data_IF_146042770695
#
_entry.id   IF_146042770695
#
_cell.length_a   1.000
_cell.length_b   1.000
_cell.length_c   1.000
_cell.angle_alpha   90.00
_cell.angle_beta   90.00
_cell.angle_gamma   90.00
#
_symmetry.space_group_name_H-M   'P 1'
#
loop_
_entity.id
_entity.type
_entity.pdbx_description
1 polymer ?
#
# COMPACT_ATOMS: atom_id res chain seq x y z
N UNK A 1 8.10 -43.62 -14.47
CA UNK A 1 6.97 -42.89 -14.18
C UNK A 1 5.84 -44.09 -13.52
N UNK A 2 5.99 -43.58 -12.12
CA UNK A 2 4.44 -43.73 -11.80
C UNK A 2 3.33 -43.87 -12.41
N UNK A 3 2.60 -44.46 -12.80
CA UNK A 3 0.96 -44.61 -13.11
C UNK A 3 0.10 -43.97 -12.21
N UNK A 4 -0.77 -42.92 -12.55
CA UNK A 4 -1.15 -42.48 -11.64
C UNK A 4 -3.00 -43.18 -11.97
N UNK A 5 -3.12 -43.79 -11.01
CA UNK A 5 -4.23 -44.73 -11.47
C UNK A 5 -5.39 -43.93 -11.15
N UNK A 6 -6.56 -44.08 -12.44
CA UNK A 6 -7.70 -43.39 -12.01
C UNK A 6 -8.66 -43.14 -10.63
N UNK A 7 -8.80 -42.24 -9.92
CA UNK A 7 -9.51 -42.53 -8.82
C UNK A 7 -10.93 -43.11 -9.41
N UNK A 8 -11.39 -44.26 -8.36
CA UNK A 8 -12.69 -44.99 -8.89
C UNK A 8 -13.86 -44.12 -8.73
N UNK A 9 -14.39 -43.07 -9.75
CA UNK A 9 -15.71 -42.58 -9.73
C UNK A 9 -16.63 -43.43 -8.99
N UNK A 10 -16.95 -43.86 -7.63
CA UNK A 10 -18.06 -44.34 -7.32
C UNK A 10 -19.22 -43.61 -7.74
N UNK A 11 -19.83 -44.42 -8.50
CA UNK A 11 -21.36 -43.55 -9.17
C UNK A 11 -22.05 -43.71 -8.03
N UNK A 12 -22.65 -42.16 -7.43
CA UNK A 12 -23.43 -41.86 -6.75
C UNK A 12 -24.85 -42.73 -7.24
N UNK A 13 -24.97 -44.00 -6.61
CA UNK A 13 -25.96 -44.80 -7.19
C UNK A 13 -26.97 -45.11 -6.06
N UNK A 14 -27.06 -44.88 -5.02
CA UNK A 14 -27.91 -44.77 -3.46
C UNK A 14 -27.87 -43.36 -2.87
N UNK A 15 -29.49 -42.73 -2.66
CA UNK A 15 -29.98 -41.98 -1.70
C UNK A 15 -28.67 -41.61 -0.58
N UNK A 16 -28.61 -42.89 -0.20
CA UNK A 16 -27.29 -42.48 1.12
C UNK A 16 -26.32 -42.09 0.63
N UNK A 17 -25.12 -43.11 -0.95
CA UNK A 17 -24.37 -41.89 -1.31
C UNK A 17 -24.26 -40.39 -1.27
N UNK A 18 -25.44 -40.22 -2.03
CA UNK A 18 -25.72 -38.66 -2.50
C UNK A 18 -25.69 -38.28 -1.29
N UNK A 19 -26.27 -38.84 -0.30
CA UNK A 19 -26.56 -38.00 1.23
C UNK A 19 -24.87 -37.55 1.48
N UNK A 20 -24.27 -38.51 1.68
CA UNK A 20 -23.10 -38.69 2.44
C UNK A 20 -21.92 -37.92 1.14
N UNK A 21 -22.02 -37.61 0.07
CA UNK A 21 -21.00 -37.20 -0.60
C UNK A 21 -21.72 -35.44 -0.69
N UNK A 22 -23.22 -35.11 -0.38
CA UNK A 22 -23.62 -33.32 0.40
C UNK A 22 -22.85 -33.77 1.61
N UNK A 23 -22.64 -34.53 2.58
CA UNK A 23 -22.37 -34.28 3.92
C UNK A 23 -20.81 -33.62 3.47
N UNK A 24 -20.15 -34.61 2.86
CA UNK A 24 -18.42 -33.74 2.55
C UNK A 24 -18.56 -32.81 1.97
N UNK A 25 -19.10 -32.20 1.13
CA UNK A 25 -19.03 -31.17 -0.07
C UNK A 25 -19.56 -29.49 1.37
N UNK A 26 -20.34 -30.16 1.74
CA UNK A 26 -21.12 -29.50 3.15
C UNK A 26 -19.81 -28.71 3.91
N UNK A 27 -18.84 -29.80 4.50
CA UNK A 27 -18.01 -30.03 5.41
C UNK A 27 -16.78 -29.39 4.30
N UNK A 28 -16.11 -29.23 3.54
CA UNK A 28 -15.51 -28.70 2.50
C UNK A 28 -15.84 -27.02 2.45
N UNK A 29 -17.11 -26.92 1.77
CA UNK A 29 -17.59 -25.78 2.01
C UNK A 29 -17.42 -24.56 3.53
N UNK A 30 -17.64 -25.28 4.13
CA UNK A 30 -17.45 -24.68 5.55
C UNK A 30 -15.90 -24.50 6.09
N UNK A 31 -15.03 -25.15 5.92
CA UNK A 31 -13.60 -25.29 5.62
C UNK A 31 -12.99 -23.86 5.16
N UNK A 32 -13.89 -23.77 3.61
CA UNK A 32 -13.26 -22.96 2.48
C UNK A 32 -13.54 -21.67 3.39
N UNK A 33 -14.91 -21.45 3.89
CA UNK A 33 -15.48 -20.37 3.97
C UNK A 33 -14.61 -19.88 5.49
N UNK A 34 -14.65 -20.54 6.55
CA UNK A 34 -14.03 -20.14 7.84
C UNK A 34 -12.77 -19.85 7.50
N UNK A 35 -11.72 -20.29 6.40
CA UNK A 35 -10.86 -20.30 6.24
C UNK A 35 -10.73 -18.75 5.62
N UNK A 36 -11.52 -18.33 4.49
CA UNK A 36 -11.45 -17.03 3.70
C UNK A 36 -11.61 -16.35 4.95
N UNK A 37 -12.50 -16.00 5.89
CA UNK A 37 -12.46 -15.73 6.95
C UNK A 37 -11.82 -15.30 7.92
N UNK A 38 -11.35 -15.93 8.62
CA UNK A 38 -9.63 -16.12 8.85
C UNK A 38 -8.87 -14.65 8.23
N UNK A 39 -8.80 -15.48 6.66
CA UNK A 39 -7.32 -14.68 5.86
C UNK A 39 -8.15 -13.34 5.81
N UNK A 40 -9.52 -12.92 5.51
CA UNK A 40 -9.78 -11.75 5.47
C UNK A 40 -9.82 -10.48 6.86
N UNK A 41 -9.76 -11.51 8.32
CA UNK A 41 -9.41 -10.59 9.52
C UNK A 41 -8.11 -10.13 9.56
N UNK A 42 -7.25 -10.97 8.93
CA UNK A 42 -5.87 -11.21 9.21
C UNK A 42 -5.12 -9.78 7.99
N UNK A 43 -5.91 -10.02 7.01
CA UNK A 43 -5.62 -9.02 6.15
C UNK A 43 -5.88 -7.40 6.77
N UNK A 44 -7.22 -7.51 7.32
CA UNK A 44 -7.82 -6.03 7.66
C UNK A 44 -6.57 -5.78 8.56
N UNK A 45 -6.24 -6.55 9.73
CA UNK A 45 -5.25 -6.14 10.75
C UNK A 45 -3.88 -5.60 10.25
N UNK A 46 -3.36 -6.52 9.04
CA UNK A 46 -2.02 -6.13 8.27
C UNK A 46 -2.30 -4.51 7.73
N UNK A 47 -3.59 -4.32 6.85
CA UNK A 47 -3.57 -3.21 6.39
C UNK A 47 -3.49 -1.99 7.51
N UNK A 48 -4.31 -2.26 8.70
CA UNK A 48 -4.62 -1.28 10.10
C UNK A 48 -3.20 -0.96 10.48
N UNK A 49 -2.14 -1.61 10.64
CA UNK A 49 -0.55 -2.05 11.04
C UNK A 49 0.18 -1.23 10.44
N UNK A 50 -0.14 -1.32 9.14
CA UNK A 50 0.63 -1.01 7.69
C UNK A 50 0.10 0.41 7.38
N UNK A 51 -1.07 1.00 7.62
CA UNK A 51 -1.75 2.57 7.67
C UNK A 51 -0.71 3.23 9.04
N UNK A 52 -1.16 2.45 10.11
CA UNK A 52 -0.30 3.35 11.81
C UNK A 52 0.98 3.27 11.39
N UNK A 53 1.79 2.58 10.08
CA UNK A 53 3.61 2.77 10.32
C UNK A 53 3.44 3.81 9.50
N UNK A 54 3.00 4.29 8.27
CA UNK A 54 2.51 4.85 7.69
C UNK A 54 2.56 6.76 8.22
N UNK A 55 1.79 6.23 9.05
CA UNK A 55 1.62 7.63 9.40
C UNK A 55 2.89 7.90 10.82
N UNK A 56 3.41 6.62 11.28
CA UNK A 56 4.45 6.93 12.11
C UNK A 56 5.63 7.12 11.58
N UNK A 57 5.75 7.07 10.18
CA UNK A 57 7.14 7.37 9.37
C UNK A 57 6.90 8.68 9.16
N UNK A 58 5.53 9.72 8.42
CA UNK A 58 5.23 10.84 8.17
C UNK A 58 5.94 11.98 9.72
N UNK A 59 5.11 11.16 10.48
CA UNK A 59 5.40 12.00 11.69
C UNK A 59 6.92 12.07 12.50
N UNK A 60 7.41 11.09 11.87
CA UNK A 60 9.02 11.20 12.46
C UNK A 60 9.92 12.46 11.16
N UNK A 61 9.57 11.95 10.26
CA UNK A 61 9.99 12.77 9.26
C UNK A 61 9.49 14.97 9.08
N UNK A 62 8.62 14.73 10.09
CA UNK A 62 7.58 15.93 9.50
C UNK A 62 8.20 16.61 11.14
N UNK A 63 8.20 15.93 12.59
CA UNK A 63 8.15 16.49 13.34
C UNK A 63 10.03 17.06 13.98
N UNK A 64 10.84 16.50 13.35
CA UNK A 64 12.08 16.80 13.95
C UNK A 64 12.37 18.33 13.07
N UNK A 65 11.83 19.54 13.26
CA UNK A 65 12.29 20.68 12.69
C UNK A 65 14.67 20.86 13.02
N UNK A 66 14.77 20.83 13.69
CA UNK A 66 16.63 20.30 14.03
C UNK A 66 17.01 19.72 13.60
N UNK A 67 16.95 19.03 12.63
CA UNK A 67 17.56 17.37 12.19
C UNK A 67 17.40 17.81 10.59
N UNK A 68 18.27 18.33 9.84
CA UNK A 68 18.88 18.69 8.64
C UNK A 68 18.96 17.12 8.35
N UNK A 69 19.58 16.66 8.83
CA UNK A 69 20.15 15.55 8.03
C UNK A 69 19.65 14.12 7.81
N UNK A 70 19.22 14.25 5.65
CA UNK A 70 17.91 12.90 5.97
C UNK A 70 18.70 11.70 6.31
N UNK A 71 19.84 11.35 6.13
CA UNK A 71 20.49 9.90 6.55
C UNK A 71 19.81 9.65 7.68
N UNK A 72 20.25 10.44 8.88
CA UNK A 72 19.67 10.26 10.56
C UNK A 72 18.21 10.44 10.61
N UNK A 73 17.44 10.98 10.07
CA UNK A 73 16.18 11.02 9.94
C UNK A 73 15.86 9.39 9.06
N UNK A 74 16.11 9.07 8.16
CA UNK A 74 16.16 8.06 7.51
C UNK A 74 16.25 6.48 8.19
N UNK A 75 17.47 6.60 9.08
CA UNK A 75 17.69 5.51 9.97
C UNK A 75 17.03 5.37 11.34
N UNK A 76 16.48 6.88 11.76
CA UNK A 76 15.68 6.68 12.79
C UNK A 76 14.36 5.84 12.30
N UNK A 77 13.66 6.78 11.25
CA UNK A 77 12.42 6.09 10.85
C UNK A 77 12.84 4.65 10.45
N UNK A 78 13.78 4.39 9.80
CA UNK A 78 13.95 1.94 9.84
C UNK A 78 13.75 1.73 10.92
N UNK A 79 14.55 2.46 11.41
CA UNK A 79 14.70 1.77 13.56
C UNK A 79 13.31 1.87 14.01
N UNK A 80 12.93 2.93 14.03
CA UNK A 80 11.28 2.64 14.44
C UNK A 80 10.28 2.17 13.88
N UNK A 81 10.49 1.84 12.50
CA UNK A 81 9.79 0.70 11.71
C UNK A 81 9.64 -0.21 12.23
N UNK A 82 10.93 -0.90 12.37
CA UNK A 82 11.16 -2.47 12.60
C UNK A 82 10.20 -2.71 13.54
N UNK A 83 10.14 -2.72 14.64
CA UNK A 83 9.12 -3.43 15.85
C UNK A 83 7.94 -3.49 15.00
N UNK A 84 6.73 -2.59 13.90
CA UNK A 84 5.75 -2.86 13.67
C UNK A 84 5.87 -3.38 12.46
N UNK A 85 7.20 -3.25 11.75
CA UNK A 85 7.39 -4.73 10.45
C UNK A 85 7.15 -6.07 10.73
N UNK A 86 7.86 -6.04 11.89
CA UNK A 86 8.03 -7.57 12.23
C UNK A 86 6.59 -7.92 12.99
N UNK A 87 5.89 -7.03 13.77
CA UNK A 87 4.55 -7.43 14.16
C UNK A 87 3.81 -7.88 12.52
N UNK A 88 3.55 -6.94 11.69
CA UNK A 88 3.20 -7.32 10.26
C UNK A 88 3.55 -8.68 9.71
N UNK A 89 4.83 -9.07 9.82
CA UNK A 89 5.46 -9.98 9.37
C UNK A 89 4.87 -11.23 10.34
N UNK A 90 4.92 -11.39 11.14
CA UNK A 90 3.97 -12.19 12.19
C UNK A 90 2.44 -12.97 11.59
N UNK A 91 2.43 -11.61 11.09
CA UNK A 91 0.59 -11.75 10.60
C UNK A 91 0.69 -13.03 9.42
N UNK A 92 1.74 -12.33 8.36
CA UNK A 92 2.21 -13.50 7.10
C UNK A 92 2.19 -14.81 7.70
N UNK A 93 3.38 -14.33 8.54
CA UNK A 93 3.81 -16.43 9.15
C UNK A 93 2.73 -16.90 9.46
N UNK A 94 1.74 -16.21 10.13
CA UNK A 94 0.58 -16.93 10.74
C UNK A 94 -0.22 -17.41 9.99
N UNK A 95 -0.17 -16.78 8.28
CA UNK A 95 -1.33 -17.26 7.33
C UNK A 95 -0.42 -18.29 6.59
N UNK A 96 0.70 -18.76 6.66
CA UNK A 96 1.29 -19.85 6.10
C UNK A 96 0.80 -21.45 5.84
N UNK A 97 0.28 -21.90 7.04
CA UNK A 97 -0.55 -22.70 6.62
C UNK A 97 -1.98 -22.65 5.50
N UNK A 98 -2.63 -21.76 5.94
CA UNK A 98 -4.18 -21.56 5.41
C UNK A 98 -3.37 -21.31 3.80
N UNK A 99 -2.44 -20.65 3.86
CA UNK A 99 -2.44 -20.37 1.79
C UNK A 99 -1.40 -21.57 1.47
N UNK A 100 -1.08 -22.67 2.04
CA UNK A 100 0.31 -23.30 1.35
C UNK A 100 -0.56 -24.03 0.03
N UNK A 101 0.26 -24.25 -0.94
CA UNK A 101 0.51 -24.54 -2.35
C UNK A 101 -0.41 -23.72 -3.06
N UNK A 102 -1.08 -24.70 -3.65
CA UNK A 102 -2.19 -23.99 -4.58
C UNK A 102 -3.28 -23.19 -4.03
N UNK A 103 -3.76 -22.95 -2.93
CA UNK A 103 -4.11 -22.87 -1.86
C UNK A 103 -4.45 -21.06 -1.99
N UNK A 104 -3.12 -20.53 -1.96
CA UNK A 104 -2.38 -19.80 -1.58
C UNK A 104 -3.54 -18.53 -3.35
N UNK A 105 -3.41 -19.19 -4.22
CA UNK A 105 -4.11 -18.38 -5.73
C UNK A 105 -5.49 -18.63 -5.82
N UNK A 106 -6.61 -19.55 -4.62
CA UNK A 106 -7.52 -19.29 -4.47
C UNK A 106 -7.81 -18.30 -3.40
N UNK A 107 -7.04 -18.01 -2.53
CA UNK A 107 -7.34 -16.84 -1.63
C UNK A 107 -6.46 -15.61 -1.74
N UNK A 108 -5.72 -15.39 -2.72
CA UNK A 108 -4.82 -13.83 -3.10
C UNK A 108 -5.68 -12.95 -2.70
N UNK A 109 -7.15 -12.60 -3.51
CA UNK A 109 -7.76 -11.56 -3.27
C UNK A 109 -8.22 -11.05 -2.00
N UNK A 110 -8.55 -12.07 -1.21
CA UNK A 110 -8.47 -11.88 0.15
C UNK A 110 -7.44 -11.18 1.15
N UNK A 111 -5.87 -11.62 0.44
CA UNK A 111 -4.80 -11.01 1.60
C UNK A 111 -4.26 -9.83 0.59
N UNK A 112 -4.61 -9.72 -0.85
CA UNK A 112 -3.92 -8.79 -1.57
C UNK A 112 -4.13 -7.39 -1.17
N UNK A 113 -5.35 -6.69 -0.60
CA UNK A 113 -5.39 -5.29 0.04
C UNK A 113 -4.19 -5.25 1.20
N UNK A 114 -4.14 -6.63 2.29
CA UNK A 114 -3.03 -6.10 3.44
C UNK A 114 -1.93 -6.40 2.75
N UNK A 115 -1.88 -7.25 1.68
CA UNK A 115 -0.37 -6.92 1.64
C UNK A 115 0.52 -5.58 0.25
N UNK A 116 -0.25 -4.92 -0.18
CA UNK A 116 -0.49 -4.42 -1.02
C UNK A 116 -0.09 -2.84 -0.17
N UNK A 117 -1.06 -2.63 0.59
CA UNK A 117 -0.67 -1.53 1.82
C UNK A 117 0.65 -2.32 3.09
N UNK A 118 0.93 -3.27 2.83
CA UNK A 118 2.05 -3.31 3.94
C UNK A 118 3.56 -3.23 2.96
N UNK A 119 3.26 -3.13 1.65
CA UNK A 119 4.56 -2.99 0.54
C UNK A 119 4.82 -1.58 0.42
N UNK A 120 3.72 -0.67 0.41
CA UNK A 120 3.48 0.66 0.41
C UNK A 120 4.07 1.01 2.03
N UNK A 121 4.06 0.47 3.33
CA UNK A 121 4.80 0.59 4.16
C UNK A 121 6.14 0.75 4.46
N UNK A 122 6.60 -0.71 3.64
CA UNK A 122 7.73 -1.05 4.00
C UNK A 122 8.54 -0.25 2.77
N UNK A 123 7.93 -0.22 1.65
CA UNK A 123 8.51 0.63 0.59
C UNK A 123 8.88 2.44 0.92
N UNK A 124 7.95 2.56 1.58
CA UNK A 124 8.27 3.98 2.06
C UNK A 124 8.85 3.99 3.07
N UNK A 125 9.19 3.26 4.15
CA UNK A 125 10.30 3.20 5.44
C UNK A 125 11.51 2.86 4.69
N UNK A 126 12.08 2.10 3.36
CA UNK A 126 12.73 1.96 2.56
C UNK A 126 13.56 3.00 1.52
N UNK A 127 12.38 3.42 0.97
CA UNK A 127 12.69 4.82 0.44
C UNK A 127 13.58 6.22 1.67
N UNK A 128 12.64 6.02 2.95
CA UNK A 128 13.23 7.23 3.92
C UNK A 128 14.95 6.98 4.27
N UNK A 129 15.34 5.68 4.16
CA UNK A 129 16.63 5.07 4.52
C UNK A 129 17.87 5.21 3.10
N UNK A 130 17.29 4.79 2.13
CA UNK A 130 17.91 4.40 1.01
C UNK A 130 18.03 5.04 -0.33
N UNK A 131 17.03 6.07 -0.27
CA UNK A 131 16.36 7.30 -0.98
C UNK A 131 16.03 5.81 -2.51
N UNK A 132 15.84 5.00 -2.60
CA UNK A 132 15.45 4.01 -3.46
C UNK A 132 14.79 2.99 -3.44
N UNK A 133 13.90 2.65 -4.35
CA UNK A 133 12.85 1.87 -4.64
C UNK A 133 12.96 -0.23 -3.95
N UNK A 134 12.32 -0.29 -3.34
CA UNK A 134 12.75 -1.37 -2.45
C UNK A 134 12.40 -2.76 -4.04
N UNK A 135 12.95 -3.63 -4.16
CA UNK A 135 13.26 -4.26 -5.06
C UNK A 135 12.07 -6.09 -4.73
N UNK A 136 11.53 -6.34 -5.87
CA UNK A 136 10.41 -7.19 -5.61
C UNK A 136 11.39 -8.55 -4.52
N UNK A 137 13.05 -8.57 -5.10
CA UNK A 137 13.26 -9.88 -4.12
C UNK A 137 13.77 -9.20 -2.83
N UNK A 138 13.54 -8.29 -2.57
CA UNK A 138 13.60 -7.96 -1.13
C UNK A 138 12.47 -7.66 -0.40
N UNK A 139 11.14 -7.37 -1.38
CA UNK A 139 9.92 -7.82 -0.32
C UNK A 139 9.61 -8.97 -0.25
N UNK A 140 10.31 -10.18 -1.22
CA UNK A 140 9.66 -11.05 -1.24
C UNK A 140 10.53 -11.89 0.31
N UNK A 141 11.83 -11.22 0.78
CA UNK A 141 12.52 -11.99 1.84
C UNK A 141 12.01 -11.37 2.93
N UNK A 142 11.12 -10.60 3.03
CA UNK A 142 10.73 -10.01 4.14
C UNK A 142 8.93 -11.35 4.23
N UNK A 143 8.35 -11.59 3.42
CA UNK A 143 7.35 -12.70 3.52
C UNK A 143 8.04 -14.40 2.98
N UNK A 144 9.09 -14.42 4.17
CA UNK A 144 9.84 -15.64 4.09
C UNK A 144 9.64 -16.21 5.63
N UNK A 145 10.19 -17.74 5.75
CA UNK A 145 10.38 -17.65 6.95
C UNK A 145 11.93 -17.85 7.81
N UNK A 146 12.77 -17.93 8.20
CA UNK A 146 13.98 -17.98 8.91
C UNK A 146 15.60 -18.73 8.25
N UNK A 147 14.77 -19.53 7.62
CA UNK A 147 15.24 -20.72 6.61
C UNK A 147 15.25 -20.43 4.93
N UNK A 148 14.51 -18.94 4.68
CA UNK A 148 14.51 -18.06 3.79
C UNK A 148 13.37 -18.89 2.44
N UNK A 149 12.42 -19.56 2.95
CA UNK A 149 11.56 -20.51 2.56
C UNK A 149 10.21 -19.34 2.49
N UNK A 150 9.76 -18.64 1.46
CA UNK A 150 8.41 -18.28 1.45
C UNK A 150 7.37 -18.54 1.99
N UNK A 151 6.01 -17.54 2.87
CA UNK A 151 5.27 -17.91 3.28
C UNK A 151 4.35 -18.17 2.10
N UNK A 152 4.37 -17.77 0.70
CA UNK A 152 3.46 -17.87 -0.28
C UNK A 152 4.40 -17.08 -1.53
N UNK A 153 4.11 -17.48 -2.66
CA UNK A 153 4.28 -16.19 -4.11
C UNK A 153 4.34 -14.98 -3.88
N UNK A 154 4.93 -13.93 -4.02
CA UNK A 154 4.72 -12.42 -4.02
C UNK A 154 3.94 -12.46 -5.29
N UNK A 155 2.64 -11.91 -5.67
CA UNK A 155 2.52 -11.50 -6.60
C UNK A 155 2.74 -10.20 -7.25
N UNK A 156 3.22 -10.50 -8.66
CA UNK A 156 3.95 -9.33 -9.16
C UNK A 156 2.85 -8.23 -9.17
N UNK A 157 1.49 -8.45 -9.52
CA UNK A 157 0.46 -7.42 -9.93
C UNK A 157 0.76 -7.09 -8.13
N UNK A 158 0.61 -7.30 -7.22
CA UNK A 158 0.22 -6.80 -5.59
C UNK A 158 1.76 -5.73 -5.28
N UNK A 159 2.72 -6.47 -5.69
CA UNK A 159 3.71 -5.41 -5.90
C UNK A 159 3.72 -4.16 -6.34
N UNK A 160 3.35 -4.72 -7.66
CA UNK A 160 3.18 -3.13 -8.54
C UNK A 160 1.92 -2.37 -7.95
N UNK A 161 0.91 -2.69 -7.51
CA UNK A 161 -0.04 -1.75 -6.80
C UNK A 161 0.83 -0.96 -5.63
N UNK A 162 1.07 -2.08 -4.84
CA UNK A 162 1.75 -1.34 -3.57
C UNK A 162 2.86 0.01 -3.79
N UNK A 163 3.77 -0.46 -4.61
CA UNK A 163 4.52 0.86 -5.36
C UNK A 163 3.87 1.98 -5.66
N UNK A 164 2.95 1.40 -6.71
CA UNK A 164 1.74 2.96 -6.73
C UNK A 164 1.42 3.80 -6.14
N UNK A 165 0.73 2.93 -4.84
CA UNK A 165 0.11 3.79 -3.53
C UNK A 165 1.54 4.31 -2.98
N UNK A 166 2.58 3.90 -2.64
CA UNK A 166 4.05 4.36 -2.13
C UNK A 166 4.15 6.03 -2.52
N UNK A 167 3.45 6.27 -4.56
CA UNK A 167 4.16 7.38 -4.90
C UNK A 167 2.96 8.49 -4.51
N UNK A 168 1.69 8.21 -3.35
CA UNK A 168 0.71 9.30 -3.39
C UNK A 168 1.47 9.62 -1.57
N UNK A 169 1.87 8.86 -1.10
CA UNK A 169 2.64 8.87 0.15
C UNK A 169 3.91 9.80 0.16
N UNK A 170 4.88 9.75 -0.68
CA UNK A 170 6.13 9.90 -1.39
C UNK A 170 5.45 11.84 -1.89
N UNK A 171 5.00 11.76 -2.67
CA UNK A 171 4.25 13.01 -2.34
C UNK A 171 3.74 14.30 -1.19
N UNK A 172 2.99 13.60 -0.43
CA UNK A 172 2.72 14.01 0.91
C UNK A 172 4.05 14.12 1.61
N UNK A 173 5.01 13.42 1.54
CA UNK A 173 6.28 13.44 2.38
C UNK A 173 6.85 15.04 1.71
N UNK A 174 6.82 15.12 0.32
CA UNK A 174 7.55 16.52 -0.41
C UNK A 174 6.51 17.78 0.15
N UNK A 175 5.08 17.40 -0.16
CA UNK A 175 4.71 19.10 0.36
C UNK A 175 4.97 19.09 1.97
N UNK A 176 5.23 18.19 2.91
CA UNK A 176 5.42 18.61 4.28
C UNK A 176 6.98 19.21 4.12
N UNK A 177 7.50 18.83 3.14
CA UNK A 177 8.91 18.92 3.42
C UNK A 177 8.99 20.27 2.63
N UNK A 178 8.20 20.91 1.84
CA UNK A 178 8.89 22.57 1.34
C UNK A 178 9.47 23.67 2.28
N UNK A 179 8.30 23.20 3.64
CA UNK A 179 8.30 24.65 4.20
C UNK A 179 9.73 24.94 5.07
N UNK A 180 10.43 23.59 5.13
CA UNK A 180 11.86 23.65 6.40
C UNK A 180 13.06 24.11 4.77
N UNK A 181 13.71 24.39 5.69
CA UNK A 181 15.31 24.35 5.26
C UNK A 181 15.74 23.12 4.72
N UNK A 182 16.11 23.16 3.11
CA UNK A 182 16.41 22.16 2.26
C UNK A 182 15.49 21.16 2.05
N UNK A 183 14.15 21.80 2.19
CA UNK A 183 12.79 20.78 2.10
C UNK A 183 12.89 20.94 0.44
N UNK A 184 13.17 22.34 -0.35
CA UNK A 184 12.66 22.53 -2.13
C UNK A 184 13.43 21.19 -2.18
N UNK A 185 14.94 21.14 -2.17
CA UNK A 185 15.80 20.05 -2.76
C UNK A 185 15.32 19.01 -2.57
N UNK A 186 14.56 19.01 -1.43
CA UNK A 186 14.44 17.64 -0.98
C UNK A 186 12.75 17.17 -1.93
N UNK A 187 11.92 18.33 -2.06
CA UNK A 187 11.07 18.31 -2.49
C UNK A 187 10.99 17.81 -4.25
N UNK A 188 12.28 18.69 -5.06
CA UNK A 188 12.85 18.03 -6.61
C UNK A 188 12.89 17.06 -6.42
N UNK A 189 14.06 16.24 -5.30
CA UNK A 189 14.48 14.77 -5.77
C UNK A 189 13.50 13.88 -5.83
N UNK A 190 12.41 14.08 -4.91
CA UNK A 190 11.21 13.14 -4.34
C UNK A 190 10.31 13.35 -6.08
N UNK A 191 10.28 14.31 -6.75
CA UNK A 191 9.37 14.63 -7.89
C UNK A 191 10.33 13.88 -8.99
N UNK A 192 11.55 14.01 -8.92
CA UNK A 192 12.36 13.26 -10.10
C UNK A 192 12.15 11.87 -9.64
N UNK A 193 12.32 11.29 -8.11
CA UNK A 193 11.80 9.67 -8.62
C UNK A 193 10.55 9.64 -8.76
N UNK A 194 9.61 9.90 -8.34
CA UNK A 194 8.21 9.85 -8.31
C UNK A 194 7.99 9.83 -10.02
N UNK A 195 8.61 10.61 -10.87
CA UNK A 195 8.85 10.80 -12.32
C UNK A 195 9.25 9.50 -12.94
N UNK A 196 10.30 9.31 -12.44
CA UNK A 196 11.09 7.74 -12.75
C UNK A 196 10.04 6.73 -12.31
N UNK A 197 9.61 6.17 -11.22
CA UNK A 197 8.84 5.41 -11.14
C UNK A 197 7.01 5.24 -12.01
N UNK A 198 6.66 6.21 -11.62
CA UNK A 198 5.83 6.74 -13.48
C UNK A 198 6.22 6.25 -14.66
N UNK A 199 7.79 6.81 -15.16
CA UNK A 199 7.70 6.30 -16.22
C UNK A 199 8.01 4.54 -16.23
N UNK A 200 8.46 4.27 -15.70
CA UNK A 200 8.85 2.34 -15.49
C UNK A 200 7.45 1.79 -15.65
N UNK A 201 6.32 2.39 -14.50
CA UNK A 201 5.18 1.66 -14.25
C UNK A 201 4.00 1.81 -15.72
N UNK A 202 4.09 3.02 -16.26
CA UNK A 202 3.50 3.21 -17.58
C UNK A 202 3.90 2.02 -18.94
N UNK A 203 4.92 1.59 -18.75
CA UNK A 203 5.66 0.52 -19.69
C UNK A 203 5.09 -0.91 -19.20
N UNK A 204 4.27 -1.35 -17.71
CA UNK A 204 3.95 -2.48 -17.49
C UNK A 204 2.08 -2.22 -17.50
N UNK A 205 1.58 -1.00 -17.42
CA UNK A 205 0.18 -0.88 -17.91
C UNK A 205 -0.47 -1.77 -18.99
N UNK A 206 -0.10 -2.21 -19.76
CA UNK A 206 -0.54 -3.29 -21.01
C UNK A 206 -0.84 -4.00 -20.29
N UNK A 207 -0.58 -4.82 -19.00
CA UNK A 207 -0.07 -6.08 -18.41
C UNK A 207 -0.98 -6.43 -17.16
N UNK A 208 -0.63 -5.09 -16.77
CA UNK A 208 -1.42 -5.25 -15.30
C UNK A 208 -2.99 -3.89 -15.06
N UNK A 209 -4.27 -4.32 -16.00
CA UNK A 209 -5.10 -3.50 -16.23
C UNK A 209 -5.43 -2.59 -14.38
N UNK A 210 -4.90 -2.93 -13.43
CA UNK A 210 -5.49 -2.17 -12.16
C UNK A 210 -4.42 -1.41 -12.27
N UNK A 211 -3.44 -1.02 -12.20
CA UNK A 211 -2.06 -0.30 -12.55
C UNK A 211 -2.13 0.75 -13.24
N UNK A 212 -2.50 0.42 -14.69
CA UNK A 212 -3.23 1.73 -15.59
C UNK A 212 -4.04 2.55 -14.66
N UNK A 213 -5.11 2.36 -13.82
CA UNK A 213 -6.01 3.27 -13.14
C UNK A 213 -5.03 3.48 -11.52
N UNK A 214 -4.13 3.11 -11.21
CA UNK A 214 -3.76 3.68 -10.31
C UNK A 214 -2.01 4.52 -10.70
N UNK A 215 -2.10 4.63 -12.51
CA UNK A 215 -1.35 5.63 -13.04
C UNK A 215 -1.85 7.21 -12.95
N UNK A 216 -3.02 7.00 -13.35
CA UNK A 216 -4.33 7.94 -13.48
C UNK A 216 -3.52 9.21 -11.63
N UNK A 217 -4.13 8.22 -10.67
CA UNK A 217 -3.50 9.02 -9.19
C UNK A 217 -2.00 9.18 -9.22
N UNK A 218 -0.78 8.24 -9.43
CA UNK A 218 0.30 8.90 -9.70
C UNK A 218 0.57 10.03 -10.27
N UNK A 219 -0.13 10.26 -11.62
CA UNK A 219 -0.26 11.59 -12.18
C UNK A 219 -0.43 12.88 -11.53
N UNK A 220 -1.73 12.68 -10.83
CA UNK A 220 -1.94 13.47 -10.03
C UNK A 220 -1.03 14.05 -9.07
N UNK A 221 -0.67 12.84 -8.27
CA UNK A 221 0.46 12.93 -7.17
C UNK A 221 1.88 13.67 -7.54
N UNK A 222 2.16 13.00 -9.08
CA UNK A 222 3.02 14.37 -9.61
C UNK A 222 2.79 15.57 -9.73
N UNK A 223 1.90 16.03 -10.47
CA UNK A 223 1.42 16.95 -10.75
C UNK A 223 1.49 17.98 -9.22
N UNK A 224 0.46 17.45 -8.70
CA UNK A 224 1.06 18.20 -6.93
C UNK A 224 2.29 18.73 -7.29
N UNK A 225 2.90 17.92 -6.84
CA UNK A 225 4.23 18.18 -6.32
C UNK A 225 5.13 19.41 -7.07
N UNK A 226 4.79 18.77 -8.85
CA UNK A 226 5.51 19.84 -9.62
C UNK A 226 5.29 21.29 -9.25
N UNK A 227 3.49 21.21 -9.36
CA UNK A 227 3.19 22.74 -9.02
C UNK A 227 3.51 23.45 -7.87
N UNK A 228 3.17 22.47 -6.54
CA UNK A 228 4.30 22.86 -5.42
C UNK A 228 5.55 23.81 -5.90
N UNK A 229 6.55 23.11 -6.39
CA UNK A 229 8.21 23.19 -6.62
C UNK A 229 8.09 24.25 -7.34
N UNK A 230 7.46 24.31 -8.46
CA UNK A 230 6.98 25.74 -9.43
C UNK A 230 6.77 27.00 -8.71
N UNK A 231 5.69 26.47 -7.79
CA UNK A 231 5.32 27.61 -7.46
C UNK A 231 6.42 28.39 -6.34
N UNK A 232 7.50 27.30 -5.65
CA UNK A 232 7.89 28.31 -4.85
C UNK A 232 9.10 28.83 -5.73
N UNK A 233 9.58 28.05 -7.15
CA UNK A 233 10.99 28.80 -7.81
C UNK A 233 10.25 30.10 -8.59
N UNK A 234 9.50 30.04 -8.98
CA UNK A 234 8.83 31.46 -9.44
C UNK A 234 8.83 32.72 -8.41
N UNK A 235 8.31 32.66 -7.02
CA UNK A 235 8.32 33.38 -6.09
C UNK A 235 9.58 33.50 -5.27
N UNK A 236 10.69 32.23 -5.19
CA UNK A 236 11.58 32.25 -5.12
C UNK A 236 12.65 33.86 -6.09
N UNK A 237 12.24 33.67 -7.40
CA UNK A 237 13.32 34.05 -8.34
C UNK A 237 12.24 35.79 -8.56
N UNK A 238 11.21 35.74 -7.84
CA UNK A 238 10.54 37.75 -7.58
C UNK A 238 11.44 38.52 -6.16
N UNK A 239 11.78 37.66 -5.91
CA UNK A 239 12.46 38.14 -4.56
C UNK A 239 14.16 38.09 -4.05
N UNK A 240 15.09 38.71 -5.08
CA UNK A 240 16.27 38.68 -4.40
C UNK A 240 16.82 39.06 -2.82
N UNK A 241 16.35 37.66 -2.08
CA UNK A 241 16.31 37.75 -1.00
C UNK A 241 17.34 36.95 -0.22
N UNK A 242 17.96 36.94 0.99
CA UNK A 242 18.47 35.93 1.91
C UNK A 242 17.48 34.57 2.13
N UNK A 243 17.92 33.79 2.02
CA UNK A 243 17.57 31.81 2.08
C UNK A 243 16.93 32.07 3.41
N UNK A 244 17.23 32.70 4.70
CA UNK A 244 16.55 31.94 5.91
C UNK A 244 15.30 32.84 5.48
N UNK A 245 14.75 34.09 4.94
CA UNK A 245 13.68 35.43 4.21
C UNK A 245 13.02 34.31 3.80
N UNK A 246 13.39 33.47 2.87
CA UNK A 246 12.89 32.84 1.59
C UNK A 246 11.99 31.89 1.84
N UNK A 247 12.56 31.47 3.11
CA UNK A 247 11.80 29.75 3.65
C UNK A 247 11.11 30.25 4.76
N UNK A 248 10.76 31.69 5.54
CA UNK A 248 9.46 31.78 6.22
C UNK A 248 8.08 32.71 5.03
N UNK A 249 9.00 33.16 3.84
CA UNK A 249 7.43 33.67 2.82
C UNK A 249 7.24 31.96 2.33
N UNK A 250 7.86 31.40 2.06
CA UNK A 250 7.49 29.56 1.49
C UNK A 250 6.58 28.45 2.65
N UNK A 251 6.58 29.03 3.77
CA UNK A 251 6.26 28.54 4.62
C UNK A 251 4.56 29.17 4.88
N UNK A 252 4.40 30.30 4.71
CA UNK A 252 3.09 31.57 4.22
C UNK A 252 2.41 30.52 3.59
N UNK A 253 3.02 30.53 2.01
CA UNK A 253 2.63 30.41 0.92
C UNK A 253 2.25 29.10 0.49
N UNK A 254 3.08 27.99 0.96
CA UNK A 254 2.95 26.57 0.69
C UNK A 254 1.52 26.22 1.96
N UNK A 255 1.04 26.28 3.28
CA UNK A 255 -0.46 26.71 3.70
C UNK A 255 -1.01 27.23 2.73
N UNK A 256 -1.07 28.15 2.30
CA UNK A 256 -2.24 28.88 1.21
C UNK A 256 -2.54 28.42 0.02
N UNK A 257 -1.68 27.37 -0.32
CA UNK A 257 -1.79 26.68 -1.38
C UNK A 257 -2.22 25.03 -1.53
N UNK A 258 -1.92 24.33 -0.53
CA UNK A 258 -2.36 23.31 0.51
C UNK A 258 -3.96 23.45 0.72
N UNK A 259 -4.19 24.75 1.13
CA UNK A 259 -5.93 24.99 1.83
C UNK A 259 -6.26 25.12 0.04
N UNK A 260 -6.32 25.62 -0.75
CA UNK A 260 -7.47 25.65 -1.96
C UNK A 260 -7.34 24.49 -3.08
N UNK A 261 -6.16 23.72 -2.39
CA UNK A 261 -6.23 22.18 -2.93
C UNK A 261 -7.61 21.36 -2.39
N UNK A 262 -8.05 21.55 -1.08
CA UNK A 262 -8.81 21.16 -0.64
C UNK A 262 -10.06 21.06 -0.40
N UNK A 263 -10.91 22.36 -1.68
CA UNK A 263 -11.84 22.32 -1.85
C UNK A 263 -12.59 20.95 -2.68
N UNK A 264 -12.16 19.93 -2.91
CA UNK A 264 -12.26 18.96 -3.86
C UNK A 264 -12.91 17.63 -3.50
N UNK A 265 -12.79 17.27 -2.18
CA UNK A 265 -13.25 16.16 -1.58
C UNK A 265 -14.64 16.56 -0.66
N UNK A 266 -15.70 16.52 -1.34
CA UNK A 266 -17.00 16.15 -0.55
C UNK A 266 -17.07 14.96 0.28
N UNK A 267 -17.49 15.13 1.02
CA UNK A 267 -17.69 13.34 1.95
C UNK A 267 -18.56 12.52 1.56
N UNK A 268 -18.12 11.72 0.80
CA UNK A 268 -18.79 10.68 0.08
C UNK A 268 -19.77 10.48 1.32
N UNK A 269 -21.34 10.67 1.26
CA UNK A 269 -22.01 10.29 2.04
C UNK A 269 -22.72 8.58 2.20
N UNK A 270 -22.46 8.06 3.39
CA UNK A 270 -23.00 6.67 3.29
C UNK A 270 -24.52 6.43 2.34
N UNK A 271 -24.38 5.71 1.39
CA UNK A 271 -26.05 5.38 1.12
C UNK A 271 -26.77 4.75 2.05
N UNK A 272 -27.21 5.43 3.04
CA UNK A 272 -28.57 4.74 3.59
C UNK A 272 -29.00 3.85 3.00
N UNK A 273 -28.86 2.52 3.18
CA UNK A 273 -30.39 1.08 2.62
C UNK A 273 -31.77 1.85 3.49
N UNK A 274 -32.44 2.38 2.54
CA UNK A 274 -33.81 2.71 2.92
C UNK A 274 -34.53 0.98 2.96
N UNK A 275 -34.96 0.82 3.96
CA UNK A 275 -35.27 -0.54 4.34
C UNK A 275 -37.32 -0.03 3.55
N UNK A 276 -37.44 -0.35 2.69
CA UNK A 276 -38.59 -0.21 2.24
C UNK A 276 -39.47 -1.37 3.20
N UNK A 277 -40.30 -0.38 4.14
CA UNK A 277 -41.74 -1.55 4.73
C UNK A 277 -42.81 -1.32 3.35
N UNK A 278 -43.46 -2.27 2.60
CA UNK A 278 -44.69 -1.95 2.29
C UNK A 278 -45.80 -1.60 3.27
N UNK A 279 -46.84 -0.68 3.21
CA UNK A 279 -48.23 -0.45 3.89
C UNK A 279 -48.74 -0.43 2.74
N UNK A 280 -49.75 -1.52 2.34
CA UNK A 280 -50.98 -1.95 1.73
C UNK A 280 -52.20 -1.39 3.14
N UNK A 281 -53.01 -0.06 2.12
CA UNK A 281 -53.81 0.71 2.47
C UNK A 281 -55.32 -0.30 1.98
N UNK A 282 -56.00 -0.07 3.19
CA UNK A 282 -57.59 -0.77 2.80
C UNK A 282 -57.92 -0.88 1.19
#
# INVERSE_FOLDING_TARGET
MPSLAPASAAALTSRDSVLGAFETFRDELDDHNDRRERLIKSSRDITNLSKKLIFLLHRIVTEDAGESDDRLLGLRAATRAKPKLNEIQSLFARMREELAGDRFWRYQRNVSPGLQEYIEALSFAHYLEHKALISYDQVQSTLADPDGVPYFELPLEDYLLGLADLTGELMRFAIASIPRRGGRQKASDICSFVRACKADFEGLTPYFKELRKKQTVTSQSLEKIEDATYAVVVRTSEYDMPQDLLDDLVAQTVSRAVDHSNYGEEPRQKRARHADYDMDDD
#
